data_IF_817662882615
#
_entry.id   IF_817662882615
#
_cell.length_a   1.000
_cell.length_b   1.000
_cell.length_c   1.000
_cell.angle_alpha   90.00
_cell.angle_beta   90.00
_cell.angle_gamma   90.00
#
_symmetry.space_group_name_H-M   'P 1'
#
loop_
_entity.id
_entity.type
_entity.pdbx_description
1 polymer ?
#
# COMPACT_ATOMS: atom_id res chain seq x y z
N UNK A 1 -29.95 -3.66 27.30
CA UNK A 1 -31.23 -2.52 26.48
C UNK A 1 -30.41 -0.96 27.10
N UNK A 2 -29.03 -0.88 25.85
CA UNK A 2 -29.01 0.77 25.62
C UNK A 2 -29.27 1.76 24.36
N UNK A 3 -30.39 2.22 24.83
CA UNK A 3 -30.43 3.42 24.09
C UNK A 3 -29.21 4.43 24.84
N UNK A 4 -28.57 4.75 23.10
CA UNK A 4 -27.53 6.04 23.54
C UNK A 4 -27.89 6.81 21.61
N UNK A 5 -28.92 8.08 22.08
CA UNK A 5 -28.83 9.29 21.88
C UNK A 5 -28.48 9.47 20.20
N UNK A 6 -29.90 9.83 19.61
CA UNK A 6 -29.46 10.70 18.39
C UNK A 6 -30.61 11.91 18.60
N UNK A 7 -29.71 13.01 18.71
CA UNK A 7 -30.21 14.44 18.62
C UNK A 7 -29.23 15.38 18.67
N UNK A 8 -28.96 16.38 18.11
CA UNK A 8 -29.82 17.47 17.29
C UNK A 8 -29.29 17.58 16.09
N UNK A 9 -30.21 17.87 14.69
CA UNK A 9 -29.74 18.65 13.82
C UNK A 9 -31.10 19.05 13.04
N UNK A 10 -31.90 20.28 13.43
CA UNK A 10 -32.25 21.01 12.97
C UNK A 10 -32.71 22.17 13.28
N UNK A 11 -31.88 23.66 12.71
CA UNK A 11 -33.19 24.52 12.32
C UNK A 11 -32.46 25.83 12.05
N UNK A 12 -32.50 26.57 10.85
CA UNK A 12 -32.57 27.73 10.01
C UNK A 12 -31.52 28.20 9.67
N UNK A 13 -31.76 28.12 8.13
CA UNK A 13 -31.53 29.47 7.31
C UNK A 13 -32.62 29.51 6.07
N UNK A 14 -33.43 29.92 6.49
CA UNK A 14 -34.13 30.46 5.25
C UNK A 14 -33.82 31.80 4.63
N UNK A 15 -33.95 31.70 2.86
CA UNK A 15 -33.98 32.40 2.19
C UNK A 15 -33.09 33.49 1.72
N UNK A 16 -33.10 33.39 -0.36
CA UNK A 16 -32.31 34.37 -0.79
C UNK A 16 -33.16 33.85 -2.58
N UNK A 17 -33.85 33.57 -2.77
CA UNK A 17 -34.09 33.40 -4.00
C UNK A 17 -33.42 34.80 -5.16
N UNK A 18 -32.30 33.90 -5.94
CA UNK A 18 -32.21 35.30 -7.40
C UNK A 18 -32.57 34.16 -8.53
N UNK A 19 -33.07 34.39 -9.52
CA UNK A 19 -33.42 33.88 -10.64
C UNK A 19 -32.24 33.99 -11.66
N UNK A 20 -31.93 32.68 -11.71
CA UNK A 20 -30.58 32.70 -13.65
C UNK A 20 -31.64 31.68 -14.12
N UNK A 21 -31.70 32.28 -15.35
CA UNK A 21 -32.64 31.36 -16.79
C UNK A 21 -31.59 30.39 -16.69
N UNK A 22 -32.18 29.56 -16.91
CA UNK A 22 -31.66 27.90 -17.63
C UNK A 22 -32.73 27.34 -18.30
N UNK A 23 -33.07 28.01 -19.31
CA UNK A 23 -33.92 27.39 -20.72
C UNK A 23 -33.79 27.55 -22.35
N UNK A 24 -32.57 26.71 -22.63
CA UNK A 24 -32.44 26.77 -24.20
C UNK A 24 -32.74 25.46 -24.64
N UNK A 25 -33.97 25.21 -25.81
CA UNK A 25 -34.27 24.34 -26.20
C UNK A 25 -32.88 23.43 -26.74
N UNK A 26 -33.34 21.93 -26.65
CA UNK A 26 -32.36 20.76 -26.63
C UNK A 26 -32.72 20.64 -28.43
N UNK A 27 -31.81 20.71 -28.98
CA UNK A 27 -32.13 20.70 -30.57
C UNK A 27 -32.46 19.10 -30.37
N UNK A 28 -33.28 18.34 -30.86
CA UNK A 28 -33.32 16.63 -31.25
C UNK A 28 -33.15 16.54 -32.30
N UNK A 29 -32.60 17.01 -33.13
CA UNK A 29 -31.82 16.05 -34.90
C UNK A 29 -30.59 15.99 -34.81
N UNK A 30 -29.55 15.28 -33.52
CA UNK A 30 -28.80 14.87 -33.79
C UNK A 30 -28.49 13.42 -34.32
N UNK A 31 -28.57 12.81 -35.66
CA UNK A 31 -28.63 11.73 -36.58
C UNK A 31 -27.39 11.38 -36.09
N UNK A 32 -27.50 10.03 -35.76
CA UNK A 32 -26.01 8.98 -35.30
C UNK A 32 -24.89 9.29 -35.31
N UNK A 33 -23.99 9.51 -34.06
CA UNK A 33 -22.77 9.55 -33.71
C UNK A 33 -22.81 7.32 -33.44
N UNK A 34 -21.47 7.12 -33.80
CA UNK A 34 -22.04 4.97 -33.68
C UNK A 34 -21.02 5.45 -32.46
N UNK A 35 -22.00 4.43 -31.72
CA UNK A 35 -21.88 3.51 -30.13
C UNK A 35 -20.58 2.78 -30.63
N UNK A 36 -20.43 2.18 -31.31
CA UNK A 36 -19.04 1.19 -31.66
C UNK A 36 -17.75 1.83 -31.18
N UNK A 37 -17.13 3.06 -31.48
CA UNK A 37 -16.03 3.70 -30.50
C UNK A 37 -15.82 3.54 -29.04
N UNK A 38 -17.33 3.45 -28.09
CA UNK A 38 -17.13 3.69 -26.42
C UNK A 38 -17.30 2.48 -26.09
N UNK A 39 -16.94 1.37 -26.80
CA UNK A 39 -16.90 0.21 -26.40
C UNK A 39 -15.59 -0.34 -26.39
N UNK A 40 -14.56 -0.03 -27.84
CA UNK A 40 -13.08 -0.47 -27.86
C UNK A 40 -12.34 0.54 -27.14
N UNK A 41 -12.39 1.59 -26.94
CA UNK A 41 -12.00 2.21 -25.85
C UNK A 41 -12.01 1.76 -24.28
N UNK A 42 -13.05 1.28 -23.53
CA UNK A 42 -13.49 0.49 -22.44
C UNK A 42 -12.10 -0.74 -22.60
N UNK A 43 -11.91 -1.46 -23.70
CA UNK A 43 -11.25 -2.30 -23.85
C UNK A 43 -9.89 -2.18 -23.35
N UNK A 44 -9.24 -1.43 -24.08
CA UNK A 44 -7.56 -0.88 -23.69
C UNK A 44 -7.37 0.08 -22.83
N UNK A 45 -8.61 0.80 -21.93
CA UNK A 45 -8.91 1.41 -20.95
C UNK A 45 -8.19 0.42 -19.73
N UNK A 46 -9.69 -0.60 -20.11
CA UNK A 46 -9.27 -1.89 -18.86
C UNK A 46 -7.98 -2.71 -18.82
N UNK A 47 -7.79 -3.01 -20.02
CA UNK A 47 -6.40 -3.86 -19.96
C UNK A 47 -5.34 -2.98 -19.56
N UNK A 48 -5.01 -1.83 -19.66
CA UNK A 48 -3.86 -1.07 -18.64
C UNK A 48 -4.37 -1.35 -17.38
N UNK A 49 -5.27 -0.88 -16.65
CA UNK A 49 -5.88 -1.23 -15.42
C UNK A 49 -5.12 -2.27 -14.74
N UNK A 50 -5.98 -3.45 -15.77
CA UNK A 50 -5.45 -4.35 -15.27
C UNK A 50 -4.01 -5.03 -15.17
N UNK A 51 -3.00 -4.82 -16.19
CA UNK A 51 -1.78 -5.19 -16.38
C UNK A 51 -1.31 -3.94 -15.09
N UNK A 52 -1.39 -3.14 -14.63
CA UNK A 52 -0.71 -2.33 -13.76
C UNK A 52 -1.17 -3.47 -12.00
N UNK A 53 -2.16 -4.27 -12.15
CA UNK A 53 -2.64 -4.63 -11.32
C UNK A 53 -1.55 -6.29 -11.17
N UNK A 54 -1.68 -6.59 -12.37
CA UNK A 54 -1.36 -7.82 -12.56
C UNK A 54 0.27 -8.02 -12.60
N UNK A 55 0.68 -6.41 -13.04
CA UNK A 55 2.34 -6.58 -13.28
C UNK A 55 2.72 -6.32 -11.76
N UNK A 56 2.16 -5.59 -11.17
CA UNK A 56 2.16 -4.95 -9.72
C UNK A 56 2.53 -6.52 -9.00
N UNK A 57 4.26 -6.69 -8.56
CA UNK A 57 4.60 -7.75 -7.34
C UNK A 57 5.68 -6.95 -6.38
N UNK A 58 5.87 -7.82 -5.35
CA UNK A 58 7.07 -7.43 -4.38
C UNK A 58 8.20 -7.44 -4.83
N UNK A 59 8.83 -6.84 -5.19
CA UNK A 59 9.85 -6.23 -5.87
C UNK A 59 10.95 -6.21 -4.43
N UNK A 60 12.55 -7.33 -4.46
CA UNK A 60 13.27 -6.98 -3.42
C UNK A 60 14.25 -7.39 -3.97
N UNK A 61 15.03 -6.45 -5.23
CA UNK A 61 15.96 -5.77 -5.25
C UNK A 61 15.83 -4.79 -6.27
N UNK A 62 16.76 -3.55 -6.20
CA UNK A 62 16.11 -2.31 -7.27
C UNK A 62 16.98 -1.71 -7.17
N UNK A 63 17.71 -0.98 -8.80
CA UNK A 63 18.58 -0.17 -9.24
C UNK A 63 18.98 0.62 -8.52
N UNK A 64 20.38 1.72 -8.05
CA UNK A 64 20.19 2.60 -7.74
C UNK A 64 19.52 3.59 -8.59
N UNK A 65 19.10 3.79 -9.48
CA UNK A 65 18.71 4.74 -10.29
C UNK A 65 17.56 5.65 -9.91
N UNK A 66 17.96 7.07 -9.52
CA UNK A 66 16.92 7.78 -8.58
C UNK A 66 15.67 8.39 -9.41
N UNK A 67 14.83 8.17 -8.65
CA UNK A 67 13.65 8.79 -9.11
C UNK A 67 13.27 10.40 -8.92
N UNK A 68 13.04 11.19 -9.54
CA UNK A 68 12.34 12.41 -9.70
C UNK A 68 11.41 12.94 -8.19
N UNK A 69 11.53 13.80 -7.69
CA UNK A 69 10.69 14.35 -6.69
C UNK A 69 8.92 14.65 -7.84
N UNK A 70 8.55 14.50 -8.87
CA UNK A 70 7.64 15.00 -9.22
C UNK A 70 6.68 13.89 -9.51
N UNK A 71 7.74 12.37 -9.93
CA UNK A 71 6.87 11.18 -10.10
C UNK A 71 6.76 10.75 -9.22
N UNK A 72 7.51 10.96 -7.75
CA UNK A 72 7.30 10.48 -6.01
C UNK A 72 5.67 11.26 -5.99
N UNK A 73 5.66 12.61 -6.04
CA UNK A 73 4.24 13.70 -5.81
C UNK A 73 3.31 13.18 -6.97
N UNK A 74 3.99 12.62 -8.09
CA UNK A 74 2.62 12.14 -8.94
C UNK A 74 1.64 10.94 -8.66
N UNK A 75 2.96 9.60 -8.14
CA UNK A 75 1.79 9.05 -7.95
C UNK A 75 1.19 8.91 -6.21
N UNK A 76 2.00 9.40 -5.62
CA UNK A 76 1.28 9.86 -4.16
C UNK A 76 -0.65 11.23 -4.42
N UNK A 77 -0.19 11.47 -5.26
CA UNK A 77 -1.59 12.83 -5.53
C UNK A 77 -2.45 12.01 -6.20
N UNK A 78 -1.92 10.84 -6.95
CA UNK A 78 -3.02 10.02 -7.53
C UNK A 78 -3.51 8.68 -6.31
N UNK A 79 -2.78 8.62 -5.75
CA UNK A 79 -2.97 7.96 -4.68
C UNK A 79 -3.76 8.37 -3.39
N UNK A 80 -3.66 9.31 -3.09
CA UNK A 80 -4.46 9.87 -2.41
C UNK A 80 -6.71 10.12 -2.87
N UNK A 81 -6.80 9.48 -4.09
CA UNK A 81 -7.62 9.21 -4.97
C UNK A 81 -8.27 7.97 -3.74
N UNK A 82 -8.07 7.66 -3.36
CA UNK A 82 -8.37 6.31 -2.44
C UNK A 82 -9.45 6.91 -1.90
N UNK A 83 -10.72 5.99 -1.68
CA UNK A 83 -11.68 6.28 -0.73
C UNK A 83 -11.73 6.11 1.02
N UNK A 84 -12.19 6.50 1.82
CA UNK A 84 -12.14 6.70 2.71
C UNK A 84 -13.39 6.73 3.58
N UNK A 85 -13.56 5.83 5.00
CA UNK A 85 -14.80 6.40 5.39
C UNK A 85 -15.22 7.69 5.51
N UNK A 86 -16.38 8.26 5.57
CA UNK A 86 -16.94 9.20 5.66
C UNK A 86 -15.86 10.66 5.08
N UNK A 87 -14.91 10.24 4.00
CA UNK A 87 -13.47 10.87 3.53
C UNK A 87 -12.76 11.27 4.36
N UNK A 88 -12.38 10.79 5.29
CA UNK A 88 -11.56 10.95 6.59
C UNK A 88 -9.91 10.89 6.14
N UNK A 89 -9.58 10.34 5.31
CA UNK A 89 -8.13 10.59 4.60
C UNK A 89 -7.15 9.75 5.75
N UNK A 90 -7.12 9.23 6.57
CA UNK A 90 -6.44 8.92 7.50
C UNK A 90 -4.80 8.80 7.26
N UNK A 91 -3.95 8.83 6.09
CA UNK A 91 -2.96 8.74 5.91
C UNK A 91 -2.30 9.81 5.85
N UNK A 92 -1.08 9.39 6.83
CA UNK A 92 0.34 10.36 6.41
C UNK A 92 1.64 9.46 6.15
N UNK A 93 2.31 9.88 5.29
CA UNK A 93 3.19 8.94 4.53
C UNK A 93 4.59 10.01 4.69
N UNK A 94 5.59 9.41 5.08
CA UNK A 94 7.50 10.14 5.08
C UNK A 94 7.85 9.58 3.91
N UNK A 95 8.72 10.30 3.09
CA UNK A 95 8.77 9.99 1.76
C UNK A 95 10.34 10.30 2.18
N UNK A 96 11.07 9.29 2.18
CA UNK A 96 12.81 9.45 2.37
C UNK A 96 13.74 9.11 1.36
N UNK A 97 14.42 9.78 1.12
CA UNK A 97 16.02 9.65 0.23
C UNK A 97 17.17 9.64 0.92
N UNK A 98 18.50 9.20 0.56
CA UNK A 98 19.89 9.52 0.92
C UNK A 98 20.03 9.24 2.28
N UNK A 99 20.35 10.43 2.61
CA UNK A 99 20.71 10.62 4.39
C UNK A 99 19.56 10.26 5.34
N UNK A 100 18.51 10.67 5.25
CA UNK A 100 17.73 10.27 6.02
C UNK A 100 16.83 9.09 6.23
N UNK A 101 17.08 8.33 4.96
CA UNK A 101 16.92 7.02 4.41
C UNK A 101 18.15 6.10 5.13
N UNK A 102 19.05 6.51 5.10
CA UNK A 102 20.32 5.82 5.66
C UNK A 102 19.96 5.85 7.43
N UNK A 103 20.13 6.63 8.09
CA UNK A 103 19.42 7.37 9.36
C UNK A 103 18.87 6.19 9.90
N UNK A 104 17.27 5.66 9.31
CA UNK A 104 16.66 5.18 9.27
C UNK A 104 16.98 3.36 9.51
N UNK A 105 17.83 3.13 8.40
CA UNK A 105 18.27 2.06 8.30
C UNK A 105 19.36 1.36 9.51
N UNK A 106 20.25 2.64 9.62
CA UNK A 106 21.28 3.01 10.89
C UNK A 106 20.57 2.46 11.75
N UNK A 107 19.88 3.18 12.54
CA UNK A 107 18.50 3.21 13.37
C UNK A 107 18.23 1.73 14.13
N UNK A 108 17.57 1.17 13.20
CA UNK A 108 17.29 -0.25 13.27
C UNK A 108 18.23 -1.49 13.20
N UNK A 109 19.36 -1.20 12.46
CA UNK A 109 20.16 -2.15 12.10
C UNK A 109 21.37 -2.22 13.33
N UNK A 110 21.34 -1.12 13.87
CA UNK A 110 22.46 -0.85 14.48
C UNK A 110 21.92 -0.76 16.37
N UNK A 111 20.55 -1.06 16.07
CA UNK A 111 19.63 -1.08 17.75
C UNK A 111 20.05 -2.33 18.26
N UNK A 112 20.65 -3.65 17.68
CA UNK A 112 20.77 -5.00 17.98
C UNK A 112 19.23 -5.48 17.96
N UNK A 113 18.20 -5.27 17.90
CA UNK A 113 16.97 -5.77 17.89
C UNK A 113 16.80 -6.27 16.56
N UNK A 114 16.68 -7.87 17.29
CA UNK A 114 16.62 -8.84 16.31
C UNK A 114 15.11 -9.09 15.98
N UNK A 115 14.80 -9.32 14.50
CA UNK A 115 13.31 -9.48 14.02
C UNK A 115 12.73 -10.54 14.77
N UNK A 116 12.82 -11.53 15.67
CA UNK A 116 12.56 -12.75 15.90
C UNK A 116 12.13 -12.53 17.45
N UNK A 117 12.39 -11.16 18.47
CA UNK A 117 12.60 -10.52 19.33
C UNK A 117 11.90 -8.77 19.25
N UNK A 118 11.50 -8.61 18.37
CA UNK A 118 11.01 -7.25 17.73
C UNK A 118 9.50 -7.08 18.63
N UNK A 119 9.29 -5.97 18.94
CA UNK A 119 7.81 -5.86 20.05
C UNK A 119 6.61 -5.74 19.14
N UNK A 120 5.73 -6.06 18.85
CA UNK A 120 4.69 -5.53 17.80
C UNK A 120 3.59 -5.04 19.08
N UNK A 121 3.76 -3.92 19.81
CA UNK A 121 2.85 -3.73 20.72
C UNK A 121 1.85 -2.22 20.52
N UNK A 122 2.22 -1.57 19.36
CA UNK A 122 0.90 -0.64 18.71
C UNK A 122 0.12 -1.58 17.90
N UNK A 123 0.03 -2.93 17.21
CA UNK A 123 -0.95 -3.39 17.08
C UNK A 123 -0.46 -4.94 16.34
N UNK A 124 -1.29 -6.05 16.35
CA UNK A 124 -1.05 -7.17 15.65
C UNK A 124 -1.32 -7.32 14.48
N UNK A 125 -0.14 -7.26 13.81
CA UNK A 125 -0.86 -7.95 12.02
C UNK A 125 -0.63 -9.21 11.73
N UNK A 126 -0.04 -9.91 12.65
CA UNK A 126 -0.46 -11.53 12.36
C UNK A 126 -1.17 -12.35 13.39
N UNK A 127 -1.30 -13.59 13.00
CA UNK A 127 -2.44 -13.82 14.06
C UNK A 127 -1.37 -14.42 14.83
N UNK A 128 -1.93 -14.82 16.21
CA UNK A 128 -1.06 -15.37 17.33
C UNK A 128 -0.31 -16.57 17.06
N UNK A 129 -1.07 -17.26 16.84
CA UNK A 129 -1.09 -18.53 16.02
C UNK A 129 -1.80 -18.95 14.59
N UNK A 130 -0.22 -18.97 13.86
CA UNK A 130 -1.21 -19.43 12.25
C UNK A 130 -1.74 -20.79 12.33
N UNK A 131 -3.01 -20.87 11.74
CA UNK A 131 -3.70 -22.07 11.56
C UNK A 131 -3.99 -22.02 9.65
N UNK A 132 -4.59 -23.40 9.35
CA UNK A 132 -4.79 -23.50 7.68
C UNK A 132 -6.26 -22.77 7.31
N UNK A 133 -6.12 -22.55 6.08
CA UNK A 133 -5.00 -22.30 4.83
C UNK A 133 -4.21 -21.52 5.59
N UNK A 134 -3.85 -20.38 5.89
CA UNK A 134 -3.01 -19.62 5.90
C UNK A 134 -1.87 -19.88 6.80
N UNK A 135 -1.67 -20.88 7.21
CA UNK A 135 -0.49 -21.69 7.63
C UNK A 135 0.34 -22.33 6.05
N UNK A 136 -0.58 -22.86 5.28
CA UNK A 136 -0.22 -23.26 4.02
C UNK A 136 0.24 -22.34 3.30
N UNK A 137 -0.23 -21.16 2.62
CA UNK A 137 0.11 -19.96 1.98
C UNK A 137 1.56 -19.03 2.65
N UNK A 138 1.46 -19.08 4.00
CA UNK A 138 2.74 -18.40 4.14
C UNK A 138 3.94 -19.36 4.30
N UNK A 139 3.82 -20.62 4.16
CA UNK A 139 4.83 -21.77 4.12
C UNK A 139 5.63 -21.70 2.18
N UNK A 140 4.39 -21.81 1.71
CA UNK A 140 4.44 -21.87 0.42
C UNK A 140 5.34 -20.40 -0.23
N UNK A 141 4.72 -19.23 0.36
CA UNK A 141 5.47 -18.25 0.28
C UNK A 141 7.13 -18.09 0.52
N UNK A 142 7.13 -18.34 1.82
CA UNK A 142 8.39 -18.28 2.77
C UNK A 142 10.01 -19.14 1.64
N UNK A 143 9.12 -20.40 1.78
CA UNK A 143 9.94 -21.71 0.94
C UNK A 143 9.74 -21.05 -0.12
N UNK A 144 9.01 -20.69 -1.13
CA UNK A 144 9.31 -20.51 -2.83
C UNK A 144 10.53 -18.78 -3.05
N UNK A 145 10.39 -18.09 -1.96
CA UNK A 145 11.33 -16.80 -1.64
C UNK A 145 12.72 -17.60 -1.47
N UNK A 146 13.08 -18.56 -0.37
CA UNK A 146 13.92 -19.39 -0.34
C UNK A 146 15.01 -19.71 -1.27
N UNK A 147 13.68 -20.72 -1.94
CA UNK A 147 14.07 -21.57 -2.75
C UNK A 147 14.85 -20.65 -4.01
N UNK A 148 14.32 -19.55 -4.32
CA UNK A 148 14.77 -18.92 -5.72
C UNK A 148 15.88 -18.00 -5.02
N UNK A 149 16.33 -18.18 -4.03
CA UNK A 149 17.88 -17.40 -3.47
C UNK A 149 18.61 -18.93 -3.27
N UNK A 150 18.27 -19.93 -3.88
CA UNK A 150 19.17 -20.99 -3.12
C UNK A 150 19.43 -21.07 -1.45
N UNK A 151 18.64 -20.49 -1.02
CA UNK A 151 18.69 -20.58 0.74
C UNK A 151 18.06 -22.16 1.34
N UNK A 152 18.64 -22.96 1.71
CA UNK A 152 18.28 -24.09 1.82
C UNK A 152 17.74 -24.05 4.28
N UNK A 153 16.42 -24.94 4.29
CA UNK A 153 15.62 -24.81 5.61
C UNK A 153 16.36 -24.58 6.60
N UNK A 154 17.87 -24.89 6.49
CA UNK A 154 18.44 -24.77 7.70
C UNK A 154 19.16 -23.68 7.45
N UNK A 155 19.44 -23.03 7.10
CA UNK A 155 20.56 -22.01 6.79
C UNK A 155 20.39 -20.55 7.48
N UNK A 156 20.07 -20.60 8.60
CA UNK A 156 19.06 -19.80 9.47
C UNK A 156 20.11 -17.87 9.39
N UNK A 157 21.16 -17.86 9.15
CA UNK A 157 22.17 -16.77 8.61
C UNK A 157 21.73 -16.52 7.35
N UNK A 158 21.22 -17.20 6.54
CA UNK A 158 21.30 -16.31 5.73
C UNK A 158 20.01 -16.30 5.19
N UNK A 159 18.40 -16.92 5.98
CA UNK A 159 17.22 -16.45 6.14
C UNK A 159 17.20 -15.03 7.15
N UNK A 160 17.70 -14.85 8.14
CA UNK A 160 18.44 -13.89 8.90
C UNK A 160 18.82 -12.56 7.85
N UNK A 161 19.96 -12.89 7.21
CA UNK A 161 20.43 -11.64 6.05
C UNK A 161 19.36 -11.38 5.17
N UNK A 162 18.90 -12.56 4.14
CA UNK A 162 17.91 -12.06 3.63
C UNK A 162 16.61 -11.17 4.44
N UNK A 163 16.17 -11.26 5.59
CA UNK A 163 15.05 -10.73 6.10
C UNK A 163 15.13 -9.53 6.57
N UNK A 164 16.45 -9.22 6.88
CA UNK A 164 17.40 -7.60 7.23
C UNK A 164 17.23 -6.90 5.84
N UNK A 165 17.73 -7.58 4.64
CA UNK A 165 17.44 -6.38 3.87
C UNK A 165 15.99 -5.62 3.28
N UNK A 166 15.04 -6.21 4.49
CA UNK A 166 13.64 -5.10 4.38
C UNK A 166 14.24 -3.58 4.95
N UNK A 167 14.95 -3.99 5.91
CA UNK A 167 15.77 -2.52 6.89
C UNK A 167 16.65 -1.49 5.85
N UNK A 168 16.88 -2.11 4.14
CA UNK A 168 17.99 -1.58 3.87
C UNK A 168 16.81 -0.88 2.67
N UNK A 169 15.41 -1.33 2.87
CA UNK A 169 14.23 -0.91 1.53
C UNK A 169 14.73 -1.74 0.77
N UNK A 170 15.29 -3.04 0.62
CA UNK A 170 16.09 -3.87 -0.45
C UNK A 170 16.97 -3.40 -1.56
N UNK A 171 17.39 -2.05 -1.18
CA UNK A 171 18.62 -1.04 -1.75
C UNK A 171 17.85 -0.15 -2.50
N UNK A 172 16.24 0.00 -2.81
CA UNK A 172 15.71 0.70 -3.16
C UNK A 172 15.93 2.15 -2.91
N UNK A 173 15.72 3.64 -3.88
CA UNK A 173 16.65 4.50 -3.94
C UNK A 173 15.22 5.07 -3.00
N UNK A 174 14.27 4.93 -3.12
CA UNK A 174 12.78 5.43 -2.13
C UNK A 174 12.83 4.59 -0.79
N UNK A 175 12.34 5.14 0.39
CA UNK A 175 11.70 4.09 1.34
C UNK A 175 10.39 5.13 2.00
N UNK A 176 9.27 4.53 2.05
CA UNK A 176 8.32 5.56 2.82
C UNK A 176 8.00 4.58 4.07
N UNK A 177 7.82 5.78 5.12
CA UNK A 177 7.19 5.20 6.40
C UNK A 177 5.91 5.57 6.39
N UNK A 178 4.43 4.69 7.11
CA UNK A 178 3.23 5.14 6.83
C UNK A 178 2.69 5.23 8.42
N UNK A 179 1.83 6.36 8.42
CA UNK A 179 1.53 6.00 9.69
C UNK A 179 0.09 6.46 9.84
N UNK A 180 -0.47 6.49 10.83
CA UNK A 180 -1.54 6.82 11.64
C UNK A 180 -2.11 6.87 12.77
N UNK A 181 -3.06 7.82 12.86
CA UNK A 181 -3.36 8.72 14.11
C UNK A 181 -4.08 7.27 14.70
N UNK A 182 -3.04 6.77 16.33
CA UNK A 182 -3.18 6.18 16.98
C UNK A 182 -4.99 5.81 17.44
N UNK A 183 -5.79 6.96 17.64
CA UNK A 183 -7.35 7.02 17.92
C UNK A 183 -7.94 6.87 16.91
N UNK A 184 -7.35 6.24 16.00
CA UNK A 184 -8.50 5.88 14.50
C UNK A 184 -8.73 4.31 14.62
N UNK A 185 -10.06 4.11 14.41
CA UNK A 185 -10.26 2.60 14.80
C UNK A 185 -10.12 1.98 13.28
N UNK A 186 -10.20 0.25 13.56
CA UNK A 186 -9.85 -0.16 12.33
C UNK A 186 -10.59 -0.32 11.10
N UNK A 187 -11.50 0.65 10.83
CA UNK A 187 -12.52 0.70 9.30
C UNK A 187 -10.96 1.81 8.76
N UNK A 188 -10.28 2.83 10.04
CA UNK A 188 -9.21 3.48 9.41
C UNK A 188 -8.28 2.50 8.64
N UNK A 189 -7.70 1.63 8.76
CA UNK A 189 -6.69 0.83 8.36
C UNK A 189 -7.24 -0.04 6.89
N UNK A 190 -8.73 -0.14 6.97
CA UNK A 190 -9.55 -0.77 5.37
C UNK A 190 -8.77 0.63 4.32
N UNK A 191 -9.20 1.68 4.91
CA UNK A 191 -9.08 2.66 4.00
C UNK A 191 -7.81 2.84 3.80
N UNK A 192 -6.87 2.58 4.96
CA UNK A 192 -5.37 2.83 4.65
C UNK A 192 -4.62 1.47 3.46
N UNK A 193 -5.30 0.06 3.67
CA UNK A 193 -4.74 -0.95 2.84
C UNK A 193 -5.52 -0.51 1.11
N UNK A 194 -6.29 0.64 1.02
CA UNK A 194 -6.47 1.14 -0.52
C UNK A 194 -5.89 1.90 -0.84
N UNK A 195 -5.66 3.19 0.43
CA UNK A 195 -4.34 4.31 -0.54
C UNK A 195 -3.18 3.35 -0.72
N UNK A 196 -2.26 2.31 0.38
CA UNK A 196 -1.18 1.28 -0.07
C UNK A 196 -1.47 1.31 -1.50
N UNK A 197 -2.45 -0.03 -1.81
CA UNK A 197 -2.63 -0.35 -3.14
C UNK A 197 -2.54 0.71 -3.91
N UNK A 198 -3.21 1.69 -3.86
CA UNK A 198 -3.36 2.67 -5.23
C UNK A 198 -1.27 2.88 -5.31
N UNK A 199 -0.60 3.53 -4.58
CA UNK A 199 0.69 3.39 -4.66
C UNK A 199 1.21 2.81 -5.38
N UNK A 200 1.12 1.59 -5.01
CA UNK A 200 1.46 0.28 -5.69
C UNK A 200 1.21 0.34 -7.06
N UNK A 201 -0.03 0.60 -6.81
CA UNK A 201 -0.67 0.45 -8.63
C UNK A 201 -0.31 1.95 -9.86
N UNK A 202 0.00 3.07 -8.75
CA UNK A 202 0.30 4.03 -9.63
C UNK A 202 1.39 4.40 -9.88
N UNK A 203 2.63 3.12 -8.79
CA UNK A 203 4.18 3.41 -9.57
C UNK A 203 4.22 2.41 -11.29
N UNK A 204 3.07 1.31 -11.07
CA UNK A 204 3.57 0.36 -12.08
C UNK A 204 3.35 1.43 -13.92
N UNK A 205 2.46 2.24 -13.69
CA UNK A 205 1.85 3.32 -15.02
C UNK A 205 2.83 4.28 -14.96
N UNK A 206 3.86 4.25 -13.97
CA UNK A 206 5.12 4.89 -14.44
C UNK A 206 6.74 4.10 -14.36
N UNK A 207 6.16 2.84 -14.61
CA UNK A 207 7.49 1.75 -14.90
C UNK A 207 8.32 1.29 -13.74
N UNK A 208 8.01 1.64 -12.15
CA UNK A 208 8.51 1.75 -10.98
C UNK A 208 7.85 0.44 -10.15
N UNK A 209 8.65 -0.24 -9.50
CA UNK A 209 8.29 -1.27 -8.48
C UNK A 209 7.92 -0.57 -7.20
N UNK A 210 7.42 -1.95 -6.52
CA UNK A 210 7.41 -1.47 -4.84
C UNK A 210 6.80 -2.76 -3.89
N UNK A 211 8.08 -2.44 -2.65
CA UNK A 211 7.39 -3.75 -1.27
C UNK A 211 6.88 -3.37 -0.75
N UNK A 212 5.49 -3.51 -0.15
CA UNK A 212 5.09 -3.24 1.06
C UNK A 212 5.91 -3.79 2.41
N UNK A 213 6.42 -3.52 3.42
CA UNK A 213 6.93 -4.01 3.97
C UNK A 213 6.20 -3.95 5.70
N UNK A 214 5.55 -4.81 6.16
CA UNK A 214 5.25 -5.05 7.49
C UNK A 214 6.66 -4.97 8.71
N UNK A 215 7.59 -5.24 8.07
CA UNK A 215 8.47 -5.29 8.89
C UNK A 215 9.21 -4.14 9.77
N UNK A 216 8.73 -2.90 9.03
CA UNK A 216 9.03 -2.00 9.59
C UNK A 216 8.11 -1.59 11.11
N UNK A 217 7.47 -1.64 10.93
CA UNK A 217 6.14 -1.58 11.92
C UNK A 217 6.83 -2.11 13.66
N UNK A 218 7.82 -2.79 14.01
CA UNK A 218 7.92 -3.10 15.43
C UNK A 218 8.91 -2.42 15.66
N UNK A 219 9.79 -1.35 14.48
CA UNK A 219 10.89 -0.33 15.05
C UNK A 219 10.68 0.54 15.31
N UNK A 220 9.38 0.71 15.71
CA UNK A 220 8.52 2.34 15.50
C UNK A 220 9.46 2.94 16.30
N UNK A 221 10.15 2.68 17.58
CA UNK A 221 10.46 3.39 18.33
C UNK A 221 11.91 3.85 18.03
N UNK A 222 12.78 3.20 16.98
CA UNK A 222 13.67 3.37 16.55
C UNK A 222 13.57 4.41 15.07
N UNK A 223 12.42 4.17 14.47
CA UNK A 223 12.09 5.08 13.00
C UNK A 223 11.66 6.71 13.58
N UNK A 224 10.49 6.82 14.50
CA UNK A 224 10.28 7.85 15.27
C UNK A 224 11.00 8.81 15.47
N UNK A 225 11.98 8.36 16.20
CA UNK A 225 13.10 10.00 16.57
C UNK A 225 13.74 10.90 15.24
N UNK A 226 13.94 9.37 14.34
CA UNK A 226 14.56 9.67 12.92
C UNK A 226 13.60 10.49 12.20
N UNK A 227 12.55 10.62 12.05
CA UNK A 227 11.67 11.62 11.37
C UNK A 227 10.75 12.00 12.04
N UNK A 228 10.71 12.37 13.14
CA UNK A 228 10.20 13.71 14.01
C UNK A 228 8.94 13.12 13.95
N UNK A 229 8.21 11.53 14.11
CA UNK A 229 6.94 11.07 14.63
C UNK A 229 6.58 11.52 15.62
N UNK A 230 5.31 12.27 16.33
CA UNK A 230 4.44 12.44 17.27
C UNK A 230 4.38 10.78 17.65
N UNK A 231 3.83 10.75 19.27
CA UNK A 231 3.65 9.66 19.92
C UNK A 231 2.24 9.01 19.08
N UNK A 232 1.05 10.02 19.02
CA UNK A 232 -0.33 10.33 18.40
C UNK A 232 -0.12 9.16 17.21
N UNK A 233 0.84 8.94 16.45
CA UNK A 233 0.64 8.31 14.92
C UNK A 233 1.14 6.68 15.62
N UNK A 234 0.57 5.61 14.96
CA UNK A 234 0.85 4.13 14.95
C UNK A 234 1.71 4.47 13.52
N UNK A 235 2.97 3.45 13.34
CA UNK A 235 3.93 3.69 12.37
C UNK A 235 3.06 2.16 11.86
N UNK A 236 2.27 1.75 10.76
CA UNK A 236 1.71 1.64 9.91
C UNK A 236 2.61 0.13 9.29
N UNK A 237 3.35 0.57 8.79
CA UNK A 237 4.22 -0.60 7.58
C UNK A 237 5.15 0.32 6.85
N UNK A 238 6.03 0.09 6.64
CA UNK A 238 6.71 0.62 5.39
C UNK A 238 6.82 0.58 3.42
N UNK A 239 7.50 0.86 3.13
CA UNK A 239 7.30 0.59 1.57
C UNK A 239 8.69 0.94 0.93
N UNK A 240 9.31 0.03 0.15
CA UNK A 240 10.02 0.58 -1.09
C UNK A 240 9.85 0.48 -2.16
N UNK A 241 10.07 1.79 -3.07
CA UNK A 241 10.08 2.25 -4.36
C UNK A 241 11.17 2.52 -5.10
N UNK A 242 11.28 2.18 -6.33
CA UNK A 242 12.27 1.94 -7.71
C UNK A 242 12.02 1.08 -8.66
N UNK A 243 13.23 0.96 -9.54
CA UNK A 243 13.40 0.10 -10.44
C UNK A 243 13.64 -1.25 -10.37
N UNK A 244 12.85 -2.05 -10.59
CA UNK A 244 13.35 -3.39 -10.83
C UNK A 244 14.43 -4.17 -11.19
N UNK A 245 15.62 -4.39 -9.92
CA UNK A 245 16.99 -5.57 -10.60
C UNK A 245 16.31 -6.71 -11.55
N UNK A 246 16.11 -6.40 -12.39
CA UNK A 246 16.01 -8.27 -12.81
C UNK A 246 16.83 -9.41 -13.27
N UNK A 247 17.76 -8.82 -12.34
CA UNK A 247 19.36 -9.93 -12.51
C UNK A 247 19.29 -10.58 -11.39
N UNK A 248 18.29 -10.11 -10.85
CA UNK A 248 18.18 -10.63 -8.88
C UNK A 248 17.47 -11.91 -9.36
N UNK A 249 17.70 -13.40 -8.46
CA UNK A 249 16.76 -14.35 -8.91
C UNK A 249 15.27 -14.00 -7.69
N UNK A 250 15.69 -13.62 -6.62
CA UNK A 250 14.14 -13.27 -5.74
C UNK A 250 13.01 -12.20 -6.53
N UNK A 251 13.80 -11.70 -7.39
CA UNK A 251 12.23 -10.88 -8.44
C UNK A 251 11.71 -11.83 -9.43
N UNK A 252 12.40 -12.93 -9.84
CA UNK A 252 11.83 -14.20 -10.61
C UNK A 252 10.61 -14.86 -9.98
N UNK A 253 10.86 -14.85 -8.71
CA UNK A 253 9.67 -15.54 -7.63
C UNK A 253 8.54 -14.96 -7.68
N UNK A 254 7.45 -15.99 -8.14
CA UNK A 254 5.82 -15.51 -8.67
C UNK A 254 5.00 -16.26 -7.08
N UNK A 255 4.12 -15.59 -6.70
CA UNK A 255 3.05 -16.10 -5.99
C UNK A 255 1.81 -16.39 -6.42
N UNK A 256 1.66 -17.07 -6.06
CA UNK A 256 0.27 -17.99 -6.16
C UNK A 256 -1.12 -17.27 -5.96
N UNK A 257 -2.17 -17.04 -6.31
CA UNK A 257 -3.65 -17.19 -5.37
C UNK A 257 -4.64 -17.63 -5.61
N UNK A 258 -5.43 -18.06 -5.15
CA UNK A 258 -6.38 -19.17 -4.66
C UNK A 258 -7.22 -18.81 -5.98
N UNK A 259 -7.70 -19.84 -6.46
CA UNK A 259 -9.33 -19.65 -7.28
C UNK A 259 -9.97 -19.02 -6.54
N UNK A 260 -10.86 -18.33 -7.79
CA UNK A 260 -11.81 -17.40 -7.59
C UNK A 260 -13.04 -18.12 -6.68
N UNK A 261 -13.57 -19.43 -6.44
CA UNK A 261 -14.42 -20.45 -6.11
C UNK A 261 -14.03 -20.70 -4.97
N UNK A 262 -13.01 -20.80 -3.96
CA UNK A 262 -12.71 -20.72 -2.93
C UNK A 262 -13.02 -19.01 -2.09
N UNK A 263 -13.41 -18.32 -2.53
CA UNK A 263 -13.37 -17.29 -1.50
C UNK A 263 -14.66 -16.25 -2.33
N UNK A 264 -15.40 -16.45 -3.26
CA UNK A 264 -16.47 -16.01 -3.78
C UNK A 264 -17.41 -16.77 -3.93
N UNK A 265 -18.73 -16.53 -2.84
CA UNK A 265 -20.13 -17.51 -3.28
C UNK A 265 -20.50 -16.09 -4.27
N UNK A 266 -21.21 -16.52 -5.25
CA UNK A 266 -22.18 -15.71 -5.73
C UNK A 266 -23.63 -16.35 -5.58
N UNK A 267 -24.35 -15.30 -5.22
CA UNK A 267 -26.22 -15.45 -4.36
C UNK A 267 -27.02 -14.45 -5.57
N UNK A 268 -28.12 -15.29 -6.15
CA UNK A 268 -28.84 -14.49 -6.87
C UNK A 268 -30.42 -14.75 -6.22
#
# INVERSE_FOLDING_TARGET
MLKICLQDFDSSCKGSAASGEWGRPIDTTAKGRPMLEKKARITVDAEIVDDAIMSRRSVRAFLPDMIDDETIRDILTVAARAPSGTNMQPWRVYVTKGGTKQRITDAIINSGIRAEKADWDEYRYYPTQFFEPYLTRRRANGFGLYGALGIGRREVDKMRAQHDRNFVFFDAPVGMIFTIDRRLNQGSWIDYGMFLQNIMVAARGRGLHTCPQAAFAPYHRQIRPVLGIPDEEIVVCGMALGYEDTSKPENAFRTDREPLEEWVTFSE
#
